data_IF_202865912422
#
_entry.id   IF_202865912422
#
_cell.length_a   1.000
_cell.length_b   1.000
_cell.length_c   1.000
_cell.angle_alpha   90.00
_cell.angle_beta   90.00
_cell.angle_gamma   90.00
#
_symmetry.space_group_name_H-M   'P 1'
#
loop_
_entity.id
_entity.type
_entity.pdbx_description
1 polymer ?
#
# COMPACT_ATOMS: atom_id res chain seq x y z
N UNK A 1 15.16 0.03 7.88
CA UNK A 1 15.42 1.12 7.09
C UNK A 1 14.09 1.14 5.95
N UNK A 2 13.09 1.78 5.67
CA UNK A 2 11.75 1.44 5.63
C UNK A 2 12.04 2.49 3.77
N UNK A 3 12.07 1.60 2.48
CA UNK A 3 12.35 2.02 1.10
C UNK A 3 10.83 2.41 0.85
N UNK A 4 10.40 3.47 1.69
CA UNK A 4 9.02 4.09 1.11
C UNK A 4 8.99 5.16 0.39
N UNK A 5 8.57 5.00 -0.88
CA UNK A 5 8.32 5.81 -1.59
C UNK A 5 7.09 6.80 -0.74
N UNK A 6 7.32 8.76 -1.02
CA UNK A 6 6.13 8.91 -0.56
C UNK A 6 5.52 10.65 -1.71
N UNK A 7 4.10 10.04 -1.44
CA UNK A 7 3.32 11.12 -2.40
C UNK A 7 2.77 11.97 -1.67
N UNK A 8 2.87 12.98 -2.24
CA UNK A 8 2.75 13.98 -1.59
C UNK A 8 0.53 14.53 -1.57
N UNK A 9 -0.11 14.82 -0.91
CA UNK A 9 -1.89 15.13 -0.88
C UNK A 9 -1.93 15.31 0.31
N UNK A 10 -3.59 15.48 0.48
CA UNK A 10 -3.94 16.04 1.80
C UNK A 10 -3.73 14.42 2.24
N UNK A 11 -3.51 14.97 4.24
CA UNK A 11 -3.24 14.20 5.13
C UNK A 11 -4.51 13.55 5.55
N UNK A 12 -4.67 12.44 5.09
CA UNK A 12 -5.90 11.75 5.95
C UNK A 12 -5.47 10.25 6.78
N UNK A 13 -4.17 10.68 6.99
CA UNK A 13 -3.59 9.61 8.21
C UNK A 13 -2.05 8.96 7.65
N UNK A 14 -1.46 7.65 8.34
CA UNK A 14 -0.81 7.11 7.89
C UNK A 14 -0.91 6.06 6.99
N UNK A 15 -0.79 6.33 5.47
CA UNK A 15 -1.68 5.61 4.39
C UNK A 15 -0.51 4.63 3.88
N UNK A 16 0.28 3.39 3.54
CA UNK A 16 0.80 2.48 3.01
C UNK A 16 0.32 1.51 2.32
N UNK A 17 0.74 1.69 1.03
CA UNK A 17 0.99 1.11 -0.06
C UNK A 17 1.40 -0.05 0.08
N UNK A 18 1.58 -1.71 -0.24
CA UNK A 18 2.60 -2.45 -0.07
C UNK A 18 2.40 -3.29 -1.74
N UNK A 19 2.93 -3.03 -2.69
CA UNK A 19 2.68 -3.34 -3.94
C UNK A 19 4.01 -4.16 -4.89
N UNK A 20 3.47 -4.53 -6.17
CA UNK A 20 4.44 -5.21 -6.75
C UNK A 20 4.52 -4.48 -8.46
N UNK A 21 5.81 -4.31 -8.85
CA UNK A 21 5.77 -3.55 -9.94
C UNK A 21 5.41 -3.97 -10.93
N UNK A 22 4.78 -5.10 -11.18
CA UNK A 22 4.22 -5.53 -12.41
C UNK A 22 2.45 -5.95 -12.59
N UNK A 23 2.31 -5.20 -11.43
CA UNK A 23 0.79 -5.67 -11.34
C UNK A 23 -0.09 -4.74 -11.45
N UNK A 24 -1.23 -5.03 -12.03
CA UNK A 24 -1.88 -4.53 -12.76
C UNK A 24 -3.33 -3.68 -11.33
N UNK A 25 -3.63 -4.43 -11.37
CA UNK A 25 -4.47 -3.88 -9.85
C UNK A 25 -4.06 -3.28 -8.55
N UNK A 26 -2.49 -3.64 -8.71
CA UNK A 26 -1.69 -2.45 -7.44
C UNK A 26 -1.79 -1.18 -7.99
N UNK A 27 -1.47 -1.18 -9.51
CA UNK A 27 -1.42 0.09 -9.91
C UNK A 27 -2.39 0.93 -9.95
N UNK A 28 -3.62 -0.06 -10.45
CA UNK A 28 -4.99 0.72 -10.43
C UNK A 28 -5.21 1.29 -8.56
N UNK A 29 -5.20 0.73 -7.89
CA UNK A 29 -4.72 1.25 -6.38
C UNK A 29 -4.17 2.04 -6.11
N UNK A 30 -2.93 2.65 -6.85
CA UNK A 30 -2.05 4.08 -6.60
C UNK A 30 -2.82 5.05 -7.19
N UNK A 31 -3.23 4.84 -8.59
CA UNK A 31 -3.75 5.51 -9.29
C UNK A 31 -4.94 6.32 -8.60
N UNK A 32 -5.94 5.57 -7.85
CA UNK A 32 -7.19 5.68 -6.90
C UNK A 32 -6.58 6.55 -5.92
N UNK A 33 -5.84 6.10 -5.17
CA UNK A 33 -5.03 7.23 -4.33
C UNK A 33 -4.97 8.48 -4.37
N UNK A 34 -4.28 8.38 -5.72
CA UNK A 34 -3.68 9.69 -6.42
C UNK A 34 -4.92 10.36 -6.86
N UNK A 35 -5.94 9.93 -7.60
CA UNK A 35 -6.69 11.03 -7.80
C UNK A 35 -7.75 11.47 -6.62
N UNK A 36 -7.64 10.62 -5.58
CA UNK A 36 -8.70 11.04 -4.34
C UNK A 36 -7.92 12.34 -3.36
N UNK A 37 -6.32 12.52 -4.20
CA UNK A 37 -5.62 13.81 -3.89
C UNK A 37 -5.17 13.38 -2.36
N UNK A 38 -5.03 12.37 -1.59
CA UNK A 38 -4.07 11.97 -0.20
C UNK A 38 -2.75 11.91 -0.66
N UNK A 39 -2.21 11.96 0.81
CA UNK A 39 -0.81 11.70 0.99
C UNK A 39 -0.68 10.29 1.32
N UNK A 40 -0.08 9.75 0.92
CA UNK A 40 0.18 7.78 0.84
C UNK A 40 1.91 7.56 0.59
N UNK A 41 2.07 6.57 1.12
CA UNK A 41 3.22 5.78 0.45
C UNK A 41 3.27 4.64 0.29
N UNK A 42 3.98 4.25 -0.27
CA UNK A 42 4.22 2.88 -1.22
C UNK A 42 5.58 2.42 -1.79
N UNK A 43 5.47 1.44 -1.61
CA UNK A 43 7.29 0.27 -1.94
C UNK A 43 6.40 -0.89 -2.80
N UNK A 44 7.36 -1.06 -4.07
CA UNK A 44 7.06 -2.42 -4.88
C UNK A 44 8.20 -2.96 -3.96
N UNK A 45 7.27 -4.41 -3.40
CA UNK A 45 8.18 -5.38 -2.75
C UNK A 45 8.94 -5.51 -3.29
N UNK A 46 8.71 -6.34 -4.80
CA UNK A 46 9.44 -7.13 -5.61
C UNK A 46 10.79 -6.42 -6.17
N UNK A 47 10.93 -5.19 -5.83
CA UNK A 47 12.25 -4.47 -6.10
C UNK A 47 13.05 -4.47 -5.21
N UNK A 48 12.67 -4.79 -3.70
CA UNK A 48 13.47 -4.84 -2.78
C UNK A 48 14.48 -5.92 -2.66
N UNK A 49 16.05 -5.96 -2.37
CA UNK A 49 16.46 -6.87 -2.09
C UNK A 49 17.23 -6.94 -0.61
N UNK A 50 17.11 -8.52 -0.66
CA UNK A 50 18.16 -8.73 0.59
C UNK A 50 17.32 -8.49 2.05
N UNK A 51 17.54 -8.03 3.42
CA UNK A 51 16.52 -8.21 4.70
C UNK A 51 15.56 -6.95 4.14
N UNK A 52 15.71 -6.03 3.38
CA UNK A 52 14.66 -4.90 3.07
C UNK A 52 13.34 -5.94 2.57
N UNK A 53 13.70 -6.74 1.64
CA UNK A 53 12.68 -7.43 0.85
C UNK A 53 11.90 -8.24 2.66
N UNK A 54 12.96 -9.15 2.96
CA UNK A 54 12.19 -10.05 3.85
C UNK A 54 11.54 -9.39 5.20
N UNK A 55 12.03 -8.28 5.57
CA UNK A 55 11.48 -7.41 6.46
C UNK A 55 9.87 -6.81 6.17
N UNK A 56 10.11 -6.88 4.76
CA UNK A 56 8.62 -5.52 4.60
C UNK A 56 7.77 -6.88 4.15
N UNK A 57 7.95 -8.21 3.70
CA UNK A 57 7.34 -9.44 3.46
C UNK A 57 6.69 -10.14 4.61
N UNK A 58 7.77 -9.70 6.14
CA UNK A 58 7.05 -10.21 7.01
C UNK A 58 6.02 -9.08 7.84
N UNK A 59 5.90 -7.55 7.41
CA UNK A 59 5.33 -6.74 7.87
C UNK A 59 3.67 -7.32 7.00
N UNK A 60 4.24 -7.07 5.63
CA UNK A 60 2.91 -7.88 4.89
C UNK A 60 2.07 -9.05 5.67
N UNK A 61 2.58 -9.91 5.68
CA UNK A 61 1.69 -10.50 6.37
C UNK A 61 1.45 -10.75 7.76
N UNK A 62 1.64 -10.01 7.87
CA UNK A 62 1.25 -9.28 9.90
C UNK A 62 -0.58 -9.24 9.40
N UNK A 63 -0.37 -8.39 8.47
CA UNK A 63 -1.32 -7.45 8.27
C UNK A 63 -2.78 -8.86 7.36
N UNK A 64 -1.74 -9.15 6.35
CA UNK A 64 -2.47 -9.89 5.60
C UNK A 64 -1.79 -11.26 5.07
N UNK A 65 -2.28 -12.65 5.73
CA UNK A 65 -1.73 -13.87 5.88
C UNK A 65 -1.29 -14.06 4.65
N UNK A 66 -2.01 -13.72 3.83
CA UNK A 66 -2.22 -14.76 2.34
C UNK A 66 -0.91 -13.82 1.41
N UNK A 67 -0.22 -12.58 2.03
CA UNK A 67 0.64 -12.12 1.37
C UNK A 67 0.41 -11.80 0.10
N UNK A 68 -1.25 -11.26 -0.77
CA UNK A 68 -1.48 -10.68 -1.54
C UNK A 68 -1.23 -9.51 -1.99
N UNK A 69 -1.01 -9.43 -2.94
CA UNK A 69 -1.45 -7.79 -3.39
C UNK A 69 -2.35 -7.28 -4.01
N UNK A 70 -2.78 -5.83 -4.06
CA UNK A 70 -2.32 -4.52 -3.06
C UNK A 70 -2.88 -4.82 -2.06
N UNK A 71 -1.73 -4.42 -1.03
CA UNK A 71 -2.30 -4.39 0.50
C UNK A 71 -2.25 -3.18 0.68
N UNK A 72 -3.29 -2.73 1.33
CA UNK A 72 -3.22 -1.30 1.96
C UNK A 72 -3.08 -1.08 2.99
N UNK A 73 -2.35 -0.37 4.16
CA UNK A 73 -2.89 -0.27 5.60
C UNK A 73 -3.05 1.78 5.91
N UNK A 74 -3.92 1.52 6.59
CA UNK A 74 -4.22 3.05 6.76
C UNK A 74 -4.41 2.81 8.21
N UNK A 75 -3.45 3.81 8.82
CA UNK A 75 -3.32 4.27 10.24
C UNK A 75 -2.74 2.89 11.17
N UNK A 76 -1.85 2.02 9.84
CA UNK A 76 -1.75 0.46 11.04
C UNK A 76 -2.97 -0.66 11.37
N UNK A 77 -3.64 0.23 11.54
CA UNK A 77 -4.87 -0.48 11.98
C UNK A 77 -5.70 -1.27 10.74
N UNK A 78 -6.88 -0.69 9.50
CA UNK A 78 -7.29 -0.84 8.36
C UNK A 78 -6.58 -1.42 7.90
N UNK A 79 -7.10 -2.61 7.10
CA UNK A 79 -6.30 -3.22 5.90
C UNK A 79 -7.19 -3.64 4.65
N UNK A 80 -6.52 -2.90 3.79
CA UNK A 80 -7.68 -3.39 2.53
C UNK A 80 -6.69 -4.57 1.65
N UNK A 81 -7.47 -5.60 1.48
CA UNK A 81 -6.71 -6.49 0.39
C UNK A 81 -7.20 -6.24 -0.92
N UNK A 82 -6.55 -5.93 -2.31
CA UNK A 82 -6.77 -6.16 -3.68
C UNK A 82 -7.42 -4.99 -3.90
N UNK A 83 -7.72 -4.81 -4.79
CA UNK A 83 -8.01 -3.30 -5.84
C UNK A 83 -9.75 -3.50 -5.11
N UNK A 84 -9.88 -2.53 -4.47
CA UNK A 84 -11.20 -2.76 -3.69
C UNK A 84 -11.93 -1.25 -3.97
N UNK A 85 -12.15 -0.67 -4.81
CA UNK A 85 -12.17 0.96 -5.06
C UNK A 85 -13.77 1.84 -4.12
N UNK A 86 -14.42 1.41 -3.80
CA UNK A 86 -15.60 1.50 -2.83
C UNK A 86 -15.21 1.48 -1.24
N UNK A 87 -14.56 0.77 -1.04
CA UNK A 87 -13.95 -0.12 0.57
C UNK A 87 -12.85 1.51 0.71
N UNK A 88 -11.88 1.52 -0.58
CA UNK A 88 -10.88 2.70 -0.13
C UNK A 88 -11.27 3.75 -0.24
N UNK A 89 -12.40 4.42 -0.86
CA UNK A 89 -12.95 5.79 -1.19
C UNK A 89 -14.19 6.13 0.41
N UNK A 90 -14.39 4.75 1.11
CA UNK A 90 -14.65 5.15 2.21
C UNK A 90 -14.19 5.24 3.49
N UNK A 91 -12.78 4.38 3.13
CA UNK A 91 -12.13 4.96 4.46
C UNK A 91 -11.33 5.80 4.38
N UNK A 92 -11.16 6.70 3.36
CA UNK A 92 -10.58 7.61 3.26
C UNK A 92 -11.36 9.02 2.64
N UNK A 93 -12.70 8.82 3.62
CA UNK A 93 -13.16 10.05 2.89
C UNK A 93 -13.20 10.85 4.06
#
# INVERSE_FOLDING_TARGET
MTNLEHVDGEDKGKIILYALSTCGWCRKTKELLGDLGVAFDYVYVDLLEGSDKDDTVDKVRKVNPRCSFPTLVINGEKVITGFKEDDIKEALN
#
